data_IF_665846431065
#
_entry.id   IF_665846431065
#
_cell.length_a   1.000
_cell.length_b   1.000
_cell.length_c   1.000
_cell.angle_alpha   90.00
_cell.angle_beta   90.00
_cell.angle_gamma   90.00
#
_symmetry.space_group_name_H-M   'P 1'
#
loop_
_entity.id
_entity.type
_entity.pdbx_description
1 polymer ?
#
# COMPACT_ATOMS: atom_id res chain seq x y z
N UNK A 1 -7.16 -25.03 -9.78
CA UNK A 1 -6.93 -25.66 -8.28
C UNK A 1 -6.80 -26.85 -8.15
N UNK A 2 -6.00 -27.22 -6.67
CA UNK A 2 -5.65 -28.29 -6.26
C UNK A 2 -6.94 -29.06 -5.86
N UNK A 3 -7.27 -30.34 -6.08
CA UNK A 3 -8.35 -31.39 -5.52
C UNK A 3 -7.59 -31.36 -4.31
N UNK A 4 -8.68 -31.59 -3.20
CA UNK A 4 -9.05 -31.80 -1.91
C UNK A 4 -8.00 -30.90 -0.51
N UNK A 5 -7.72 -29.82 -0.97
CA UNK A 5 -7.52 -28.71 0.31
C UNK A 5 -8.96 -27.92 0.51
N UNK A 6 -9.17 -27.97 1.32
CA UNK A 6 -10.49 -27.02 1.67
C UNK A 6 -10.33 -25.78 2.12
N UNK A 7 -10.38 -24.83 1.05
CA UNK A 7 -9.91 -23.43 1.25
C UNK A 7 -10.80 -23.14 2.18
N UNK A 8 -10.45 -21.88 2.90
CA UNK A 8 -11.41 -21.26 3.79
C UNK A 8 -11.81 -20.01 2.43
N UNK A 9 -12.37 -18.90 2.95
CA UNK A 9 -12.97 -17.88 2.14
C UNK A 9 -11.52 -16.70 1.86
N UNK A 10 -11.04 -16.95 3.16
CA UNK A 10 -9.85 -15.95 3.39
C UNK A 10 -8.66 -16.78 2.69
N UNK A 11 -8.72 -18.01 2.85
CA UNK A 11 -7.82 -18.33 1.81
C UNK A 11 -7.84 -18.57 0.07
N UNK A 12 -9.17 -18.14 -0.42
CA UNK A 12 -9.76 -18.23 -1.50
C UNK A 12 -8.97 -16.31 -1.86
N UNK A 13 -9.29 -15.72 -1.14
CA UNK A 13 -9.37 -14.14 -1.38
C UNK A 13 -7.93 -14.15 -1.38
N UNK A 14 -7.17 -14.67 -0.22
CA UNK A 14 -5.98 -14.66 -0.43
C UNK A 14 -4.72 -15.10 -1.75
N UNK A 15 -5.23 -16.01 -1.87
CA UNK A 15 -4.96 -16.68 -3.29
C UNK A 15 -5.03 -15.97 -4.70
N UNK A 16 -5.96 -15.27 -4.63
CA UNK A 16 -6.55 -14.36 -6.10
C UNK A 16 -5.61 -12.79 -5.63
N UNK A 17 -5.95 -12.43 -4.65
CA UNK A 17 -4.96 -11.37 -4.10
C UNK A 17 -3.57 -11.55 -5.13
N UNK A 18 -3.04 -12.71 -4.38
CA UNK A 18 -1.65 -13.11 -4.37
C UNK A 18 -1.31 -13.48 -5.89
N UNK A 19 -2.18 -13.56 -7.46
CA UNK A 19 -1.99 -14.02 -8.47
C UNK A 19 -2.11 -12.68 -9.18
N UNK A 20 -3.16 -11.77 -8.41
CA UNK A 20 -3.28 -10.53 -9.22
C UNK A 20 -2.18 -9.56 -8.96
N UNK A 21 -1.67 -9.35 -7.69
CA UNK A 21 -0.10 -8.66 -7.56
C UNK A 21 1.19 -8.88 -8.41
N UNK A 22 0.74 -10.36 -8.60
CA UNK A 22 2.09 -11.28 -9.65
C UNK A 22 1.76 -10.86 -11.14
N UNK A 23 0.70 -10.41 -11.63
CA UNK A 23 0.29 -10.03 -12.92
C UNK A 23 -0.05 -11.16 -13.79
N UNK A 24 -0.75 -12.26 -12.94
CA UNK A 24 -0.97 -13.41 -13.43
C UNK A 24 -1.96 -13.80 -14.59
N UNK A 25 -2.13 -13.99 -15.66
CA UNK A 25 -3.06 -13.73 -16.27
C UNK A 25 -4.52 -14.14 -16.07
N UNK A 26 -5.38 -13.60 -16.45
CA UNK A 26 -7.05 -13.47 -15.92
C UNK A 26 -6.93 -13.26 -14.50
N UNK A 27 -6.57 -12.75 -13.52
CA UNK A 27 -6.46 -12.30 -12.26
C UNK A 27 -7.52 -11.22 -12.06
N UNK A 28 -7.70 -10.57 -13.11
CA UNK A 28 -9.00 -9.57 -12.89
C UNK A 28 -10.38 -10.57 -13.01
N UNK A 29 -10.81 -11.50 -13.96
CA UNK A 29 -11.84 -12.35 -13.78
C UNK A 29 -11.80 -13.00 -12.52
N UNK A 30 -10.72 -13.62 -11.89
CA UNK A 30 -10.51 -14.09 -10.69
C UNK A 30 -10.63 -13.16 -9.17
N UNK A 31 -10.72 -11.96 -9.43
CA UNK A 31 -11.14 -10.80 -8.55
C UNK A 31 -12.43 -10.61 -8.61
N UNK A 32 -13.42 -10.68 -10.20
CA UNK A 32 -14.62 -10.42 -10.38
C UNK A 32 -15.63 -11.72 -9.11
N UNK A 33 -14.79 -12.85 -9.97
CA UNK A 33 -15.49 -14.11 -9.13
C UNK A 33 -15.51 -14.42 -7.79
N UNK A 34 -13.82 -14.05 -7.41
CA UNK A 34 -14.06 -14.23 -5.84
C UNK A 34 -15.10 -13.32 -4.98
N UNK A 35 -14.66 -12.03 -5.82
CA UNK A 35 -16.50 -10.66 -4.83
C UNK A 35 -17.58 -11.44 -5.12
N UNK A 36 -18.00 -12.26 -6.33
CA UNK A 36 -19.34 -12.77 -6.26
C UNK A 36 -19.23 -13.97 -5.16
N UNK A 37 -18.35 -14.28 -4.89
CA UNK A 37 -18.84 -16.09 -4.05
C UNK A 37 -18.08 -15.29 -2.33
N UNK A 38 -17.73 -14.09 -1.99
CA UNK A 38 -18.12 -13.68 -0.45
C UNK A 38 -19.09 -13.55 -0.03
N UNK A 39 -19.55 -14.54 0.80
CA UNK A 39 -20.99 -14.63 1.53
C UNK A 39 -21.14 -13.93 2.72
N UNK A 40 -19.33 -13.44 3.93
CA UNK A 40 -19.56 -12.72 4.84
C UNK A 40 -19.80 -10.82 4.29
N UNK A 41 -20.76 -10.45 4.72
CA UNK A 41 -20.94 -8.77 4.22
C UNK A 41 -19.51 -7.63 4.58
N UNK A 42 -18.95 -8.01 5.61
CA UNK A 42 -17.74 -7.73 6.57
C UNK A 42 -16.30 -7.85 5.28
N UNK A 43 -16.40 -9.17 5.08
CA UNK A 43 -15.10 -9.57 4.18
C UNK A 43 -15.57 -8.93 3.04
N UNK A 44 -16.69 -8.73 2.76
CA UNK A 44 -17.00 -8.19 1.02
C UNK A 44 -17.27 -6.75 0.86
N UNK A 45 -17.61 -6.11 1.93
CA UNK A 45 -16.61 -4.60 2.47
C UNK A 45 -15.32 -4.46 2.26
N UNK A 46 -14.47 -5.14 2.98
CA UNK A 46 -13.20 -4.75 2.76
C UNK A 46 -12.79 -5.20 1.31
N UNK A 47 -13.42 -6.16 1.07
CA UNK A 47 -12.17 -6.74 -0.61
C UNK A 47 -12.63 -5.63 -1.16
N UNK A 48 -14.26 -5.05 -1.05
CA UNK A 48 -14.37 -3.92 -2.45
C UNK A 48 -13.36 -2.83 -2.42
N UNK A 49 -12.83 -2.68 -0.72
CA UNK A 49 -12.24 -1.13 -0.52
C UNK A 49 -11.02 -1.90 -1.32
N UNK A 50 -10.31 -3.09 -1.44
CA UNK A 50 -9.22 -3.12 -1.26
C UNK A 50 -8.88 -3.25 -2.84
N UNK A 51 -9.58 -3.46 -3.60
CA UNK A 51 -9.65 -4.41 -4.61
C UNK A 51 -9.27 -3.60 -5.67
N UNK A 52 -9.77 -2.13 -6.15
CA UNK A 52 -9.01 -1.49 -6.73
C UNK A 52 -7.21 -1.49 -6.62
N UNK A 53 -6.38 -1.46 -5.57
CA UNK A 53 -5.32 -1.67 -4.99
C UNK A 53 -4.21 -3.04 -5.48
N UNK A 54 -5.48 -4.12 -5.83
CA UNK A 54 -4.81 -5.15 -6.90
C UNK A 54 -4.98 -5.15 -8.28
N UNK A 55 -6.09 -3.72 -8.99
CA UNK A 55 -5.97 -4.31 -10.49
C UNK A 55 -4.74 -3.82 -10.96
N UNK A 56 -4.62 -4.41 -12.68
CA UNK A 56 -3.92 -4.32 -13.40
C UNK A 56 -3.78 -2.88 -14.11
N UNK A 57 -5.02 -1.90 -13.63
CA UNK A 57 -4.93 -1.00 -14.50
C UNK A 57 -4.24 0.05 -13.96
N UNK A 58 -3.35 1.34 -13.84
CA UNK A 58 -2.62 1.82 -13.15
C UNK A 58 -3.14 3.22 -12.71
N UNK A 59 -4.33 3.21 -13.78
CA UNK A 59 -5.51 4.21 -13.54
C UNK A 59 -6.26 3.68 -11.59
N UNK A 60 -7.12 2.54 -12.01
CA UNK A 60 -7.46 2.67 -10.73
C UNK A 60 -6.30 2.35 -9.38
N UNK A 61 -5.39 2.36 -9.63
CA UNK A 61 -4.21 2.25 -8.65
C UNK A 61 -4.15 3.50 -7.95
N UNK A 62 -3.78 4.20 -9.06
CA UNK A 62 -3.48 5.67 -8.67
C UNK A 62 -4.85 6.89 -8.10
N UNK A 63 -6.19 6.40 -8.76
CA UNK A 63 -7.39 6.44 -8.17
C UNK A 63 -7.70 5.90 -6.86
N UNK A 64 -7.19 5.10 -6.49
CA UNK A 64 -7.75 4.45 -5.11
C UNK A 64 -6.37 5.47 -4.19
N UNK A 65 -5.13 5.35 -4.25
CA UNK A 65 -4.47 6.33 -3.58
C UNK A 65 -4.94 8.03 -3.87
N UNK A 66 -5.18 8.39 -4.57
CA UNK A 66 -5.85 9.70 -4.64
C UNK A 66 -7.24 9.85 -3.81
N UNK A 67 -7.92 8.55 -3.20
CA UNK A 67 -8.91 8.98 -2.81
C UNK A 67 -8.59 9.27 -1.08
N UNK A 68 -7.28 8.74 -0.94
CA UNK A 68 -6.76 8.78 0.07
C UNK A 68 -6.15 9.90 0.66
N UNK A 69 -6.23 11.06 -0.21
CA UNK A 69 -6.56 12.51 0.11
C UNK A 69 -7.41 12.70 1.27
N UNK A 70 -8.43 12.54 0.69
CA UNK A 70 -9.35 12.40 1.58
C UNK A 70 -9.23 11.93 2.81
N UNK A 71 -9.38 12.72 4.28
CA UNK A 71 -9.40 12.02 5.41
C UNK A 71 -10.94 11.09 5.94
N UNK A 72 -11.94 10.74 5.15
CA UNK A 72 -12.83 10.16 5.68
C UNK A 72 -12.65 8.78 4.92
N UNK A 73 -11.64 8.46 3.95
CA UNK A 73 -11.34 7.87 3.32
C UNK A 73 -10.33 6.71 3.73
N UNK A 74 -9.98 7.41 4.90
CA UNK A 74 -8.38 6.63 5.79
C UNK A 74 -9.87 5.75 7.08
N UNK A 75 -10.82 6.14 7.63
CA UNK A 75 -11.39 5.98 8.43
C UNK A 75 -11.78 3.92 8.74
N UNK A 76 -10.99 3.29 8.05
CA UNK A 76 -10.87 1.83 8.41
C UNK A 76 -9.10 1.89 8.13
N UNK A 77 -8.09 2.03 9.24
CA UNK A 77 -7.09 2.11 9.39
C UNK A 77 -6.30 0.67 8.38
N UNK A 78 -6.75 -0.56 8.71
CA UNK A 78 -6.25 -1.74 8.69
C UNK A 78 -6.48 -1.74 6.85
N UNK A 79 -7.30 -1.20 6.45
CA UNK A 79 -8.24 -1.53 5.25
C UNK A 79 -6.74 -0.20 4.09
N UNK A 80 -7.30 0.49 4.61
CA UNK A 80 -6.11 1.37 4.17
C UNK A 80 -4.74 0.95 4.25
N UNK A 81 -4.01 0.47 5.27
CA UNK A 81 -2.61 -0.02 5.32
C UNK A 81 -2.27 -0.97 4.10
N UNK A 82 -3.46 -2.47 4.07
CA UNK A 82 -3.49 -3.22 2.75
C UNK A 82 -3.32 -2.71 1.74
N UNK A 83 -4.63 -1.28 1.58
CA UNK A 83 -4.25 -1.10 0.14
C UNK A 83 -2.86 -0.62 -0.52
N UNK A 84 -2.31 -0.05 0.51
CA UNK A 84 -0.97 1.05 0.45
C UNK A 84 0.22 -0.18 0.37
N UNK A 85 0.08 -1.51 1.10
CA UNK A 85 0.92 -2.17 0.75
C UNK A 85 0.51 -3.23 -0.18
N UNK A 86 -0.15 -3.50 -1.22
CA UNK A 86 -0.49 -4.02 -2.58
C UNK A 86 -0.21 -3.08 -3.04
N UNK A 87 -0.08 -1.75 -3.32
CA UNK A 87 0.33 -0.70 -4.28
C UNK A 87 1.47 -0.47 -4.38
N UNK A 88 2.69 -0.62 -3.01
CA UNK A 88 3.78 -0.97 -3.15
C UNK A 88 4.28 -2.18 -2.89
N UNK A 89 3.36 -2.94 -3.18
CA UNK A 89 4.12 -4.64 -3.47
C UNK A 89 5.22 -4.88 -4.40
N UNK A 90 6.07 -5.33 -3.71
CA UNK A 90 7.75 -5.89 -4.56
C UNK A 90 7.16 -6.90 -5.57
N UNK A 91 6.02 -7.57 -5.35
CA UNK A 91 5.53 -8.79 -6.55
C UNK A 91 4.97 -8.13 -7.76
N UNK A 92 4.98 -6.77 -7.80
CA UNK A 92 4.41 -5.93 -8.98
C UNK A 92 5.42 -4.90 -9.48
N UNK A 93 6.97 -4.97 -8.80
CA UNK A 93 7.78 -3.93 -9.31
C UNK A 93 7.45 -2.27 -8.39
N UNK A 94 6.52 -2.61 -7.41
CA UNK A 94 5.98 -1.67 -6.49
C UNK A 94 5.46 -0.43 -7.30
N UNK A 95 4.86 0.95 -6.62
CA UNK A 95 4.62 2.01 -7.47
C UNK A 95 5.62 2.85 -6.75
N UNK A 96 6.85 3.28 -7.25
CA UNK A 96 7.39 4.22 -7.04
C UNK A 96 7.63 5.68 -7.18
N UNK A 97 6.47 5.69 -8.04
CA UNK A 97 6.09 7.42 -8.15
C UNK A 97 4.88 7.93 -7.14
N UNK A 98 4.20 6.72 -6.72
CA UNK A 98 3.06 7.03 -5.28
C UNK A 98 4.16 7.14 -3.93
N UNK A 99 5.53 7.46 -3.73
CA UNK A 99 5.98 7.43 -2.61
C UNK A 99 6.04 8.60 -2.30
N UNK A 100 6.63 9.63 -2.84
CA UNK A 100 6.19 10.98 -2.84
C UNK A 100 4.81 11.58 -2.51
N UNK A 101 3.94 11.27 -3.25
CA UNK A 101 2.40 11.46 -2.97
C UNK A 101 2.11 11.16 -1.11
N UNK A 102 2.45 9.80 -1.04
CA UNK A 102 2.30 8.99 0.22
C UNK A 102 3.33 9.84 1.77
N UNK A 103 4.47 10.26 1.09
CA UNK A 103 5.30 11.17 1.75
C UNK A 103 4.35 12.80 2.37
N UNK A 104 3.95 13.17 1.40
CA UNK A 104 3.30 14.64 1.21
C UNK A 104 2.27 14.71 2.36
N UNK A 105 1.19 13.40 2.48
CA UNK A 105 0.18 13.21 3.53
C UNK A 105 1.11 12.44 5.00
N UNK A 106 2.12 12.56 5.57
CA UNK A 106 2.28 12.41 6.21
C UNK A 106 2.10 13.19 7.45
N UNK A 107 2.24 14.42 7.38
CA UNK A 107 1.77 15.95 8.57
C UNK A 107 0.32 15.83 8.52
N UNK A 108 -0.81 15.77 7.60
CA UNK A 108 -1.78 15.44 7.80
C UNK A 108 -2.57 14.53 8.51
N UNK A 109 -2.13 13.17 8.10
CA UNK A 109 -1.88 11.92 9.25
C UNK A 109 -1.84 11.91 10.72
N UNK A 110 -0.65 12.81 10.83
CA UNK A 110 -0.14 13.02 12.03
C UNK A 110 -1.42 13.84 12.88
N UNK A 111 -1.59 14.67 12.77
CA UNK A 111 -2.48 15.95 12.91
C UNK A 111 -3.98 15.22 13.17
N UNK A 112 -4.28 14.53 12.24
CA UNK A 112 -5.77 14.05 11.85
C UNK A 112 -5.70 12.63 13.17
N UNK A 113 -4.81 12.12 12.95
CA UNK A 113 -4.79 10.98 13.79
C UNK A 113 -5.61 9.34 13.69
N UNK A 114 -6.26 9.44 12.16
CA UNK A 114 -7.13 8.77 11.68
C UNK A 114 -6.08 7.61 11.16
N UNK A 115 -5.07 7.59 10.78
CA UNK A 115 -3.92 6.26 10.61
C UNK A 115 -3.43 6.33 12.32
N UNK A 116 -3.68 5.72 13.16
CA UNK A 116 -2.98 5.42 14.67
C UNK A 116 -1.43 5.72 14.79
N UNK A 117 -0.93 4.84 13.98
CA UNK A 117 0.66 5.21 13.76
C UNK A 117 1.06 5.82 12.34
N UNK A 118 1.49 6.64 12.23
CA UNK A 118 2.71 7.04 10.75
C UNK A 118 3.19 6.31 10.55
N UNK A 119 4.08 5.35 11.33
CA UNK A 119 4.98 4.54 11.36
C UNK A 119 4.53 3.08 10.44
N UNK A 120 3.22 3.05 10.14
CA UNK A 120 2.30 2.01 9.74
C UNK A 120 2.65 2.39 8.39
N UNK A 121 2.07 3.35 8.00
CA UNK A 121 1.54 4.20 6.85
C UNK A 121 2.87 4.49 6.15
N UNK A 122 4.21 4.34 7.11
CA UNK A 122 5.67 4.66 5.80
C UNK A 122 5.80 3.52 6.09
N UNK A 123 5.80 2.57 6.37
CA UNK A 123 6.41 0.94 6.72
C UNK A 123 5.81 0.26 5.43
N UNK A 124 4.68 0.81 5.05
CA UNK A 124 3.50 0.25 4.07
C UNK A 124 3.56 0.88 2.49
N UNK A 125 4.48 1.96 2.80
CA UNK A 125 4.57 3.05 1.85
C UNK A 125 6.45 2.51 1.20
N UNK A 126 7.28 2.41 1.95
CA UNK A 126 8.53 2.28 1.82
C UNK A 126 9.35 1.19 2.36
N UNK A 127 8.99 0.02 3.29
CA UNK A 127 9.29 -0.68 4.10
C UNK A 127 10.07 -2.02 3.00
N UNK A 128 8.90 -2.34 2.03
CA UNK A 128 9.35 -3.13 0.67
C UNK A 128 10.52 -2.58 -0.04
N UNK A 129 10.67 -1.24 -0.36
CA UNK A 129 11.64 -0.91 -1.73
C UNK A 129 13.34 -0.71 -1.09
N UNK A 130 13.79 -1.07 -2.20
CA UNK A 130 15.50 -1.20 -1.96
C UNK A 130 15.88 -1.01 -3.40
N UNK A 131 15.11 -0.14 -4.18
CA UNK A 131 15.82 1.04 -4.98
C UNK A 131 15.94 2.05 -5.01
N UNK A 132 17.23 2.82 -5.89
CA UNK A 132 17.58 3.94 -5.99
C UNK A 132 16.79 5.18 -5.87
N UNK A 133 15.57 4.63 -6.95
CA UNK A 133 14.56 5.74 -7.32
C UNK A 133 13.31 5.92 -5.99
N UNK A 134 13.65 5.17 -4.92
CA UNK A 134 12.61 5.32 -3.52
C UNK A 134 13.46 6.07 -2.71
N UNK A 135 14.61 5.72 -2.75
CA UNK A 135 15.39 6.06 -2.09
C UNK A 135 15.77 7.77 -2.07
N UNK A 136 15.82 8.27 -3.78
CA UNK A 136 15.80 9.56 -3.95
C UNK A 136 14.60 10.66 -3.39
N UNK A 137 13.79 9.64 -3.80
CA UNK A 137 12.22 10.36 -3.00
C UNK A 137 11.85 10.25 -2.07
N UNK A 138 12.88 9.37 -1.12
CA UNK A 138 12.91 9.55 0.46
C UNK A 138 13.71 10.57 0.72
N UNK A 139 14.91 10.77 0.29
CA UNK A 139 15.60 11.83 0.36
C UNK A 139 15.30 13.24 -0.02
N UNK A 140 14.93 13.95 -1.32
CA UNK A 140 14.28 14.95 -1.52
C UNK A 140 12.84 15.52 -0.65
N UNK A 141 12.07 13.99 -0.06
CA UNK A 141 11.01 14.51 0.91
C UNK A 141 11.69 15.41 2.12
N UNK A 142 12.54 14.64 2.45
CA UNK A 142 13.44 15.23 4.00
C UNK A 142 14.18 16.53 3.62
N UNK A 143 14.67 16.42 2.60
CA UNK A 143 15.32 17.92 2.40
C UNK A 143 14.01 19.14 1.46
N UNK A 144 13.35 18.57 0.79
CA UNK A 144 12.20 19.88 0.54
C UNK A 144 11.22 19.86 2.15
N UNK A 145 11.37 19.14 3.32
CA UNK A 145 10.59 19.41 4.59
C UNK A 145 11.59 19.83 5.54
N UNK A 146 12.46 21.01 5.65
CA UNK A 146 13.26 20.91 6.72
C UNK A 146 12.47 21.29 8.09
N UNK A 147 11.10 21.72 7.98
CA UNK A 147 10.49 21.79 9.04
C UNK A 147 9.92 20.85 9.28
N UNK A 148 9.95 19.73 9.27
CA UNK A 148 9.18 18.26 9.89
C UNK A 148 9.79 18.40 11.09
N UNK A 149 9.09 17.71 11.89
CA UNK A 149 9.32 17.67 13.13
C UNK A 149 9.86 16.55 13.45
N UNK A 150 11.12 16.94 14.59
CA UNK A 150 12.14 15.19 14.62
C UNK A 150 11.67 14.32 14.51
N UNK A 151 10.21 14.34 15.50
CA UNK A 151 9.87 12.80 15.49
C UNK A 151 9.45 12.33 14.17
N UNK A 152 8.40 13.04 13.18
CA UNK A 152 8.48 12.60 12.35
C UNK A 152 9.33 12.27 11.44
N UNK A 153 10.61 13.01 11.63
CA UNK A 153 11.59 13.05 10.36
C UNK A 153 12.53 11.60 10.73
N UNK A 154 12.76 11.46 12.57
CA UNK A 154 13.11 9.94 12.87
C UNK A 154 12.41 8.86 12.47
N UNK A 155 10.62 8.84 11.72
CA UNK A 155 10.19 7.73 12.03
C UNK A 155 10.18 7.80 10.49
N UNK A 156 10.65 8.78 9.42
CA UNK A 156 10.69 8.23 7.98
C UNK A 156 11.97 7.87 7.79
N UNK A 157 13.05 8.36 8.45
CA UNK A 157 14.74 7.60 8.14
C UNK A 157 14.20 5.82 9.63
N UNK A 158 13.40 5.68 10.12
CA UNK A 158 13.41 4.55 10.96
C UNK A 158 12.80 3.38 9.81
N UNK A 159 11.86 4.04 8.71
CA UNK A 159 11.24 3.11 7.86
C UNK A 159 11.80 3.03 6.44
N UNK A 160 12.26 4.11 6.27
CA UNK A 160 13.67 4.19 5.16
C UNK A 160 14.96 3.06 5.37
N UNK A 161 15.30 2.74 6.70
CA UNK A 161 16.75 2.84 6.90
C UNK A 161 17.34 1.71 6.05
N UNK A 162 16.58 0.64 5.69
CA UNK A 162 17.06 -0.98 5.25
C UNK A 162 17.42 0.49 3.84
N UNK A 163 16.31 0.75 2.77
CA UNK A 163 16.13 1.41 1.54
C UNK A 163 17.93 2.44 1.65
N UNK A 164 18.03 3.09 2.81
CA UNK A 164 19.08 4.03 2.46
C UNK A 164 20.22 3.23 2.88
N UNK A 165 20.24 2.25 3.67
CA UNK A 165 21.74 1.96 3.48
C UNK A 165 22.24 0.92 2.36
N UNK A 166 21.21 0.70 1.79
CA UNK A 166 21.24 -0.27 0.39
C UNK A 166 21.82 0.77 -0.73
N UNK A 167 21.37 1.79 -0.64
CA UNK A 167 21.71 2.94 -1.59
C UNK A 167 22.64 4.29 -1.34
N UNK A 168 23.47 4.65 -0.65
CA UNK A 168 23.94 5.27 -0.25
C UNK A 168 24.69 6.35 -1.12
N UNK A 169 24.65 7.52 -0.85
CA UNK A 169 24.94 8.92 -1.82
C UNK A 169 26.31 8.87 -1.37
N UNK A 170 26.84 8.79 -2.88
CA UNK A 170 27.96 8.84 -3.49
C UNK A 170 28.69 10.06 -3.37
#
# INVERSE_FOLDING_TARGET
MVAGLPLSEADRIALVSGLALRGVEGSERRLDEQEGDIENADRLARFRFIRPSLSQSREAREALFMSFTDVENRAIEPWVLEAMDNLHSPLRGGSSQLIRPALDLLQEIQETGDIFFPGRWLDATIGGYQSEEAAREVRNFLIDNPELSIRLRNKVLQSADHLLRLNPQN
#
